data_IF_912412292339
#
_entry.id   IF_912412292339
#
_cell.length_a   1.000
_cell.length_b   1.000
_cell.length_c   1.000
_cell.angle_alpha   90.00
_cell.angle_beta   90.00
_cell.angle_gamma   90.00
#
_symmetry.space_group_name_H-M   'P 1'
#
loop_
_entity.id
_entity.type
_entity.pdbx_description
1 polymer ?
#
# COMPACT_ATOMS: atom_id res chain seq x y z
N UNK A 1 13.37 -23.45 -14.76
CA UNK A 1 14.72 -22.79 -14.21
C UNK A 1 14.63 -22.90 -12.01
N UNK A 2 13.43 -22.68 -12.09
CA UNK A 2 13.72 -23.00 -10.52
C UNK A 2 14.41 -24.71 -10.24
N UNK A 3 13.69 -25.78 -10.26
CA UNK A 3 14.20 -27.05 -10.18
C UNK A 3 15.66 -27.24 -10.96
N UNK A 4 16.24 -26.89 -11.88
CA UNK A 4 17.16 -27.20 -12.58
C UNK A 4 18.37 -26.10 -11.37
N UNK A 5 18.02 -25.28 -10.75
CA UNK A 5 19.06 -23.73 -10.03
C UNK A 5 18.68 -24.68 -8.43
N UNK A 6 17.81 -25.41 -8.22
CA UNK A 6 17.68 -26.17 -7.15
C UNK A 6 18.73 -27.53 -7.19
N UNK A 7 18.58 -28.18 -8.08
CA UNK A 7 19.80 -29.10 -8.39
C UNK A 7 21.32 -28.77 -8.62
N UNK A 8 21.59 -27.89 -8.82
CA UNK A 8 22.65 -27.26 -9.21
C UNK A 8 23.38 -26.49 -7.94
N UNK A 9 22.58 -26.28 -7.02
CA UNK A 9 22.98 -25.34 -6.11
C UNK A 9 22.95 -26.71 -4.65
N UNK A 10 21.85 -27.18 -4.65
CA UNK A 10 22.10 -28.24 -3.39
C UNK A 10 22.18 -29.93 -3.48
N UNK A 11 21.91 -29.95 -4.80
CA UNK A 11 21.99 -31.81 -5.44
C UNK A 11 20.36 -32.39 -5.15
N UNK A 12 19.35 -32.30 -4.74
CA UNK A 12 18.16 -32.08 -4.41
C UNK A 12 17.56 -32.36 -5.36
N UNK A 13 17.04 -33.42 -5.77
CA UNK A 13 16.21 -34.14 -6.83
C UNK A 13 14.22 -32.94 -6.58
N UNK A 14 13.74 -32.69 -7.00
CA UNK A 14 12.35 -32.65 -6.65
C UNK A 14 11.75 -33.99 -6.47
N UNK A 15 10.78 -34.05 -5.39
CA UNK A 15 9.76 -35.03 -5.40
C UNK A 15 8.59 -35.37 -6.50
N UNK A 16 8.62 -36.36 -6.39
CA UNK A 16 7.10 -36.70 -7.38
C UNK A 16 6.13 -35.89 -7.57
N UNK A 17 5.74 -35.63 -5.78
CA UNK A 17 4.62 -34.22 -5.19
C UNK A 17 4.96 -32.99 -5.64
N UNK A 18 5.93 -32.85 -5.90
CA UNK A 18 6.27 -31.33 -5.97
C UNK A 18 6.36 -31.08 -7.39
N UNK A 19 6.83 -32.51 -8.26
CA UNK A 19 6.50 -31.80 -9.69
C UNK A 19 5.11 -32.13 -9.92
N UNK A 20 4.64 -32.74 -9.28
CA UNK A 20 3.08 -32.27 -9.44
C UNK A 20 2.13 -31.39 -9.22
N UNK A 21 2.27 -31.23 -8.14
CA UNK A 21 2.08 -29.51 -7.29
C UNK A 21 2.65 -28.71 -8.20
N UNK A 22 3.76 -28.47 -9.08
CA UNK A 22 3.92 -27.76 -9.77
C UNK A 22 3.37 -27.62 -10.91
N UNK A 23 3.11 -29.08 -11.67
CA UNK A 23 2.06 -29.37 -13.10
C UNK A 23 0.80 -28.72 -12.82
N UNK A 24 0.03 -29.02 -11.30
CA UNK A 24 -1.12 -28.76 -11.36
C UNK A 24 -1.56 -26.94 -11.38
N UNK A 25 -0.66 -26.32 -10.29
CA UNK A 25 -0.47 -24.89 -10.76
C UNK A 25 -0.31 -24.20 -12.00
N UNK A 26 0.82 -25.37 -12.92
CA UNK A 26 0.73 -24.70 -13.99
C UNK A 26 -0.33 -24.77 -15.14
N UNK A 27 -1.39 -25.54 -14.72
CA UNK A 27 -2.33 -26.51 -15.61
C UNK A 27 -3.71 -25.40 -15.01
N UNK A 28 -3.96 -25.23 -13.84
CA UNK A 28 -4.70 -24.58 -13.26
C UNK A 28 -5.01 -22.98 -14.02
N UNK A 29 -5.77 -22.59 -15.00
CA UNK A 29 -5.44 -21.73 -15.91
C UNK A 29 -5.76 -20.76 -14.95
N UNK A 30 -5.71 -20.27 -13.71
CA UNK A 30 -5.95 -18.76 -13.06
C UNK A 30 -4.81 -17.71 -13.72
N UNK A 31 -4.97 -17.08 -14.40
CA UNK A 31 -3.42 -16.22 -15.43
C UNK A 31 -2.64 -15.84 -14.94
N UNK A 32 -1.90 -16.56 -14.29
CA UNK A 32 -0.53 -16.27 -13.82
C UNK A 32 0.47 -16.63 -15.37
N UNK A 33 0.18 -15.96 -16.65
CA UNK A 33 1.02 -16.24 -17.16
C UNK A 33 2.55 -15.69 -16.37
N UNK A 34 3.47 -16.36 -16.39
CA UNK A 34 4.96 -16.25 -16.05
C UNK A 34 5.46 -16.48 -17.85
N UNK A 35 5.26 -15.58 -18.36
CA UNK A 35 6.25 -15.33 -19.31
C UNK A 35 7.51 -15.31 -18.85
N UNK A 36 8.10 -16.10 -19.54
CA UNK A 36 9.79 -16.63 -18.90
C UNK A 36 10.57 -15.32 -19.69
N UNK A 37 10.15 -14.22 -19.55
CA UNK A 37 10.95 -13.02 -19.81
C UNK A 37 10.25 -11.31 -18.53
N UNK A 38 10.43 -12.22 -17.19
CA UNK A 38 10.00 -11.54 -16.26
C UNK A 38 11.31 -10.62 -15.55
N UNK A 39 11.92 -10.19 -16.77
CA UNK A 39 12.92 -8.98 -16.02
C UNK A 39 12.54 -8.88 -14.95
N UNK A 40 12.83 -8.53 -13.73
CA UNK A 40 12.07 -8.34 -12.26
C UNK A 40 12.97 -6.84 -13.07
N UNK A 41 11.52 -5.81 -13.43
CA UNK A 41 12.10 -4.15 -13.89
C UNK A 41 12.20 -3.59 -12.55
N UNK A 42 13.21 -3.15 -12.06
CA UNK A 42 13.73 -2.32 -10.91
C UNK A 42 11.90 -1.72 -10.80
N UNK A 43 11.41 -1.77 -10.04
CA UNK A 43 10.51 -0.23 -9.75
C UNK A 43 10.96 0.97 -10.00
N UNK A 44 10.43 1.86 -10.79
CA UNK A 44 11.28 2.74 -11.35
C UNK A 44 11.70 3.92 -10.34
N UNK A 45 12.96 3.33 -9.90
CA UNK A 45 13.90 4.04 -9.03
C UNK A 45 13.32 6.15 -8.45
N UNK A 46 13.08 6.59 -10.01
CA UNK A 46 12.87 7.69 -10.30
C UNK A 46 11.67 7.92 -10.26
N UNK A 47 10.58 7.23 -9.65
CA UNK A 47 9.15 7.54 -8.68
C UNK A 47 9.76 8.73 -7.48
N UNK A 48 9.49 9.94 -8.08
CA UNK A 48 9.19 10.77 -6.94
C UNK A 48 7.88 10.37 -6.01
N UNK A 49 8.08 10.81 -4.84
CA UNK A 49 6.89 10.68 -3.56
C UNK A 49 7.02 9.24 -3.10
N UNK A 50 5.35 9.11 -2.37
CA UNK A 50 5.11 7.65 -1.80
C UNK A 50 5.06 6.21 -2.80
N UNK A 51 5.11 5.35 -2.11
CA UNK A 51 4.82 4.02 -2.75
C UNK A 51 3.23 4.23 -2.90
N UNK A 52 2.94 3.75 -3.89
CA UNK A 52 1.45 3.87 -4.45
C UNK A 52 1.09 2.25 -4.91
N UNK A 53 0.26 1.30 -4.15
CA UNK A 53 -0.13 0.05 -4.53
C UNK A 53 -1.46 -0.64 -4.12
N UNK A 54 -1.63 -1.37 -4.17
CA UNK A 54 -3.05 -1.78 -3.74
C UNK A 54 -3.45 -2.12 -2.36
N UNK A 55 -4.56 -2.61 -2.02
CA UNK A 55 -5.25 -2.58 -0.61
C UNK A 55 -4.69 -4.03 -0.03
N UNK A 56 -3.94 -5.05 -0.51
CA UNK A 56 -3.82 -6.44 -0.61
C UNK A 56 -2.17 -6.20 -0.03
N UNK A 57 -1.48 -5.65 -1.15
CA UNK A 57 0.29 -5.13 -0.71
C UNK A 57 0.34 -4.08 0.40
N UNK A 58 -0.62 -3.31 0.56
CA UNK A 58 -0.69 -2.21 1.89
C UNK A 58 -0.30 -3.39 2.89
N UNK A 59 -1.51 -4.31 2.83
CA UNK A 59 -1.68 -4.82 4.19
C UNK A 59 -0.65 -6.07 4.41
N UNK A 60 0.00 -6.65 3.54
CA UNK A 60 1.34 -7.14 3.44
C UNK A 60 2.61 -5.81 3.82
N UNK A 61 2.46 -4.90 3.66
CA UNK A 61 3.49 -4.33 4.24
C UNK A 61 3.15 -3.68 5.68
N UNK A 62 2.28 -3.57 5.67
CA UNK A 62 1.98 -2.91 7.10
C UNK A 62 1.90 -4.13 8.03
N UNK A 63 1.88 -5.31 7.57
CA UNK A 63 2.30 -6.36 8.50
C UNK A 63 3.33 -6.39 9.08
N UNK A 64 4.09 -6.48 7.95
CA UNK A 64 5.68 -6.07 8.11
C UNK A 64 6.20 -5.18 9.02
N UNK A 65 5.87 -3.68 8.76
CA UNK A 65 6.11 -2.97 9.76
C UNK A 65 6.11 -3.33 10.92
N UNK A 66 4.71 -3.59 11.20
CA UNK A 66 4.11 -3.73 12.62
C UNK A 66 5.12 -4.67 13.34
N UNK A 67 5.32 -6.00 12.54
CA UNK A 67 6.30 -7.15 13.10
C UNK A 67 7.53 -6.46 13.15
N UNK A 68 8.10 -5.54 12.44
CA UNK A 68 9.61 -4.79 12.98
C UNK A 68 9.80 -3.81 13.70
N UNK A 69 8.37 -3.03 14.23
CA UNK A 69 8.13 -2.38 14.87
C UNK A 69 7.87 -2.61 16.38
N UNK A 70 7.19 -3.53 17.09
CA UNK A 70 7.40 -5.00 17.96
C UNK A 70 8.56 -4.68 18.58
N UNK A 71 9.74 -5.60 18.08
CA UNK A 71 10.85 -6.25 18.74
C UNK A 71 11.51 -4.36 19.20
N UNK A 72 10.78 -3.27 18.42
CA UNK A 72 11.66 -1.61 18.94
C UNK A 72 10.89 -1.06 20.19
N UNK A 73 9.76 -1.63 19.96
CA UNK A 73 8.61 -0.75 20.92
C UNK A 73 8.37 0.29 20.41
N UNK A 74 8.05 0.72 19.25
CA UNK A 74 7.65 1.37 18.42
C UNK A 74 6.39 1.47 17.79
N UNK A 75 5.16 2.43 17.88
CA UNK A 75 4.12 2.38 16.61
C UNK A 75 4.00 2.45 15.53
N UNK A 76 3.13 1.87 15.24
CA UNK A 76 2.77 1.96 13.64
C UNK A 76 1.61 2.47 13.13
N UNK A 77 2.17 3.58 12.88
CA UNK A 77 0.32 4.41 12.52
C UNK A 77 0.05 4.68 10.96
N UNK A 78 -1.42 4.37 11.27
CA UNK A 78 -2.42 4.39 9.74
C UNK A 78 -2.71 5.27 9.96
N UNK A 79 -2.95 6.43 8.54
CA UNK A 79 -3.72 7.81 8.31
C UNK A 79 -4.46 7.14 7.39
N UNK A 80 -5.99 7.18 7.64
CA UNK A 80 -7.07 7.26 6.73
C UNK A 80 -7.73 8.60 6.60
N UNK A 81 -7.51 8.89 5.31
CA UNK A 81 -8.37 9.87 4.90
C UNK A 81 -9.48 9.77 4.22
N UNK A 82 -10.72 10.31 4.12
CA UNK A 82 -11.65 10.31 3.20
C UNK A 82 -12.02 11.46 3.17
N UNK A 83 -12.58 11.14 1.72
CA UNK A 83 -12.48 12.96 0.59
C UNK A 83 -14.52 12.95 0.12
N UNK A 84 -14.72 13.46 0.67
CA UNK A 84 -16.39 13.42 0.43
C UNK A 84 -16.87 14.55 -0.73
N UNK A 85 -16.05 14.01 -1.86
CA UNK A 85 -16.25 14.89 -3.29
C UNK A 85 -16.19 14.34 -4.36
N UNK A 86 -16.23 15.00 -5.48
CA UNK A 86 -16.16 14.27 -6.61
C UNK A 86 -15.19 13.38 -6.50
N UNK A 87 -15.18 12.38 -7.95
CA UNK A 87 -14.20 11.39 -8.19
C UNK A 87 -12.58 12.27 -8.78
N UNK A 88 -12.91 13.51 -9.49
CA UNK A 88 -11.69 14.09 -10.05
C UNK A 88 -11.10 14.74 -8.85
N UNK A 89 -11.81 15.69 -7.90
CA UNK A 89 -11.34 15.96 -6.76
C UNK A 89 -10.53 14.98 -5.83
N UNK A 90 -11.30 14.27 -5.90
CA UNK A 90 -10.66 12.62 -4.94
C UNK A 90 -9.24 12.44 -5.86
N UNK A 91 -9.53 11.74 -7.16
CA UNK A 91 -7.86 11.77 -7.85
C UNK A 91 -6.65 12.47 -7.90
N UNK A 92 -7.42 14.08 -7.37
CA UNK A 92 -6.71 14.75 -7.57
C UNK A 92 -5.51 15.13 -6.44
N UNK A 93 -6.46 14.72 -5.41
CA UNK A 93 -6.14 14.88 -3.70
C UNK A 93 -5.23 13.67 -3.86
N UNK A 94 -5.80 12.12 -3.97
CA UNK A 94 -5.01 10.81 -3.63
C UNK A 94 -3.08 11.51 -4.66
N UNK A 95 -3.42 11.83 -5.92
CA UNK A 95 -2.25 12.59 -6.25
C UNK A 95 -1.27 13.25 -5.56
N UNK A 96 -1.62 14.48 -5.14
CA UNK A 96 -0.87 15.31 -4.05
C UNK A 96 -0.71 14.70 -2.78
N UNK A 97 -1.39 13.44 -2.52
CA UNK A 97 -0.87 12.98 -1.58
C UNK A 97 0.67 12.25 -1.61
N UNK A 98 0.32 11.59 -2.58
CA UNK A 98 1.91 10.73 -2.98
C UNK A 98 2.77 11.26 -3.44
N UNK A 99 2.58 12.49 -4.23
CA UNK A 99 3.89 13.63 -4.66
C UNK A 99 3.86 13.95 -3.48
N UNK A 100 3.52 14.40 -2.45
CA UNK A 100 3.95 15.10 -1.15
C UNK A 100 4.32 14.13 0.24
N UNK A 101 4.79 13.22 -0.26
CA UNK A 101 5.17 11.91 0.97
C UNK A 101 6.09 11.95 0.14
N UNK A 102 7.63 10.77 1.02
CA UNK A 102 8.57 10.64 0.89
C UNK A 102 8.61 8.97 0.40
N UNK A 103 9.32 8.44 -0.52
CA UNK A 103 9.62 7.51 -0.97
C UNK A 103 9.42 6.00 -0.26
N UNK A 104 9.75 5.94 1.31
CA UNK A 104 9.40 5.38 2.24
C UNK A 104 7.84 5.13 2.81
N UNK A 105 6.96 6.02 2.77
CA UNK A 105 5.61 5.92 2.40
C UNK A 105 4.84 5.18 1.79
N UNK A 106 3.88 4.74 2.34
CA UNK A 106 2.89 3.98 1.21
C UNK A 106 1.61 4.63 1.72
N UNK A 107 1.04 4.39 0.53
CA UNK A 107 -0.23 4.85 0.09
C UNK A 107 -1.66 4.01 -0.91
N UNK A 108 -2.40 3.42 -0.53
CA UNK A 108 -3.87 2.85 -0.98
C UNK A 108 -4.51 3.46 -0.99
N UNK A 109 -5.74 3.50 -1.94
CA UNK A 109 -7.04 3.69 -2.40
C UNK A 109 -7.96 2.17 -2.04
N UNK A 110 -8.40 3.03 -0.91
CA UNK A 110 -9.02 1.44 0.19
C UNK A 110 -10.26 1.47 -0.77
N UNK A 111 -11.19 2.42 -0.66
CA UNK A 111 -12.33 2.51 -0.94
C UNK A 111 -12.30 3.57 -2.33
N UNK A 112 -13.74 4.26 -2.79
CA UNK A 112 -13.96 4.87 -3.51
C UNK A 112 -13.74 6.96 -3.13
N UNK A 113 -13.74 6.43 -2.07
CA UNK A 113 -13.51 7.53 -1.13
C UNK A 113 -12.35 8.06 -0.31
N UNK A 114 -11.74 6.89 -0.04
CA UNK A 114 -10.84 6.37 1.11
C UNK A 114 -9.59 6.39 0.39
N UNK A 115 -8.60 7.08 1.32
CA UNK A 115 -7.13 6.87 0.59
C UNK A 115 -6.70 6.44 2.67
N UNK A 116 -6.01 5.70 2.15
CA UNK A 116 -5.08 4.92 3.87
C UNK A 116 -3.59 5.27 3.30
N UNK A 117 -2.56 5.85 4.37
CA UNK A 117 -1.38 5.70 4.15
C UNK A 117 -0.79 5.29 5.63
N UNK A 118 0.20 4.47 5.07
CA UNK A 118 1.18 4.28 6.27
C UNK A 118 2.69 4.88 6.48
N UNK A 119 2.65 5.59 7.15
CA UNK A 119 4.18 6.23 7.38
C UNK A 119 4.75 5.62 8.71
N UNK A 120 5.69 4.69 7.67
CA UNK A 120 6.89 4.26 8.81
C UNK A 120 7.90 5.14 9.56
N UNK A 121 8.04 5.08 10.86
CA UNK A 121 9.13 5.49 12.04
C UNK A 121 9.08 6.72 12.32
N UNK A 122 7.33 7.61 12.13
CA UNK A 122 7.12 8.67 12.48
C UNK A 122 6.39 8.77 14.12
N UNK A 123 6.30 9.90 14.76
CA UNK A 123 5.47 10.67 15.76
C UNK A 123 4.33 10.85 15.50
N UNK A 124 3.25 10.95 16.18
CA UNK A 124 1.87 11.23 16.33
C UNK A 124 1.64 12.78 15.71
N UNK A 125 2.54 13.78 16.21
CA UNK A 125 2.56 15.31 16.08
C UNK A 125 3.19 15.47 14.66
N UNK A 126 4.00 14.75 14.02
CA UNK A 126 4.81 14.92 12.85
C UNK A 126 3.93 14.54 11.82
N UNK A 127 2.74 13.62 12.32
CA UNK A 127 1.71 12.72 10.93
C UNK A 127 1.04 13.69 11.11
N UNK A 128 0.32 14.06 11.79
CA UNK A 128 -1.00 15.45 12.28
C UNK A 128 -0.06 16.67 10.95
N UNK A 129 1.02 17.31 11.21
CA UNK A 129 2.15 18.40 10.66
C UNK A 129 2.10 18.00 9.28
N UNK A 130 2.12 16.65 8.49
CA UNK A 130 2.43 16.43 7.42
C UNK A 130 1.09 16.65 6.81
N UNK A 131 0.01 15.95 7.70
CA UNK A 131 -1.47 15.96 6.52
C UNK A 131 -2.04 17.09 7.04
N UNK A 132 -1.53 17.86 7.87
CA UNK A 132 -2.28 19.94 7.42
C UNK A 132 -1.27 20.57 6.45
N UNK A 133 -0.24 20.06 6.22
CA UNK A 133 0.79 20.76 5.27
C UNK A 133 0.24 20.20 3.49
N UNK A 134 -0.43 19.07 3.46
CA UNK A 134 -0.75 18.41 2.64
C UNK A 134 -2.20 18.83 2.28
N UNK A 135 -3.06 19.13 3.22
CA UNK A 135 -4.27 19.76 2.78
C UNK A 135 -4.58 21.14 2.49
N UNK A 136 -3.77 22.04 3.22
CA UNK A 136 -3.09 23.47 2.72
C UNK A 136 -2.70 24.10 1.56
N UNK A 137 -1.43 22.56 1.23
CA UNK A 137 -1.11 23.03 -0.19
C UNK A 137 -2.02 22.79 -1.11
N UNK A 138 -2.58 21.09 -0.93
CA UNK A 138 -4.16 20.86 -1.81
C UNK A 138 -5.18 22.13 -2.25
N UNK A 139 -5.77 22.97 -1.05
CA UNK A 139 -6.90 24.00 -0.91
C UNK A 139 -6.17 25.25 -1.67
N UNK A 140 -4.92 25.46 -1.18
CA UNK A 140 -4.54 26.96 -1.98
C UNK A 140 -4.07 26.49 -3.23
N UNK A 141 -3.96 25.31 -3.70
CA UNK A 141 -3.72 24.87 -5.40
C UNK A 141 -5.11 25.17 -6.46
N UNK A 142 -6.19 24.74 -5.10
CA UNK A 142 -7.97 24.89 -6.25
C UNK A 142 -8.89 25.79 -5.15
N UNK A 143 -8.21 26.85 -5.53
CA UNK A 143 -8.94 28.51 -5.37
C UNK A 143 -9.65 28.48 -4.08
N UNK A 144 -9.15 27.67 -2.71
CA UNK A 144 -9.68 28.25 -1.34
C UNK A 144 -11.25 27.36 -1.39
N UNK A 145 -11.51 26.78 -1.94
CA UNK A 145 -12.60 26.13 -2.23
C UNK A 145 -12.63 24.81 -0.60
N UNK A 146 -13.28 25.12 0.64
CA UNK A 146 -13.13 24.31 1.80
C UNK A 146 -13.37 22.59 1.01
N UNK A 147 -12.44 21.99 0.77
CA UNK A 147 -12.73 20.68 0.46
C UNK A 147 -13.25 19.61 1.88
N UNK A 148 -14.61 18.47 1.71
CA UNK A 148 -14.63 17.90 2.91
C UNK A 148 -13.81 16.96 3.15
N UNK A 149 -12.69 16.96 3.95
CA UNK A 149 -11.63 16.03 3.87
C UNK A 149 -11.54 15.57 5.61
N UNK A 150 -11.91 14.55 5.58
CA UNK A 150 -11.56 13.84 7.17
C UNK A 150 -10.41 12.84 7.37
N UNK A 151 -9.29 13.31 8.52
CA UNK A 151 -8.38 12.86 8.46
C UNK A 151 -8.32 12.16 10.06
N UNK A 152 -8.14 10.57 10.44
CA UNK A 152 -8.00 9.88 11.14
C UNK A 152 -6.61 9.27 11.03
N UNK A 153 -5.75 9.38 12.84
CA UNK A 153 -4.53 8.92 12.45
C UNK A 153 -4.98 7.28 13.55
N UNK A 154 -4.42 5.97 12.61
CA UNK A 154 -4.85 4.74 13.89
C UNK A 154 -3.83 4.92 14.21
N UNK A 155 -3.54 3.41 15.45
CA UNK A 155 -2.31 2.48 15.75
C UNK A 155 -2.65 1.61 15.03
N UNK A 156 -3.62 0.86 14.41
CA UNK A 156 -3.68 -0.25 13.92
C UNK A 156 -4.34 0.14 12.70
N UNK A 157 -4.21 -1.09 11.69
CA UNK A 157 -5.45 -1.32 10.45
C UNK A 157 -6.91 -0.89 10.83
N UNK A 158 -6.99 0.27 10.36
CA UNK A 158 -8.78 0.44 10.65
C UNK A 158 -9.87 -0.26 10.15
N UNK A 159 -10.74 -1.19 11.04
CA UNK A 159 -11.92 -1.87 10.29
C UNK A 159 -12.65 -1.31 9.83
N UNK A 160 -12.49 -0.49 8.25
CA UNK A 160 -13.49 0.35 7.65
C UNK A 160 -14.66 -0.35 7.13
N UNK A 161 -15.24 -1.47 7.15
CA UNK A 161 -15.91 -1.91 6.76
C UNK A 161 -17.37 -1.73 7.82
N UNK A 162 -16.72 -1.92 9.83
CA UNK A 162 -17.83 -1.91 10.37
C UNK A 162 -18.22 -0.26 10.59
N UNK A 163 -17.93 0.93 9.78
CA UNK A 163 -18.33 2.16 9.82
C UNK A 163 -19.44 2.71 8.69
N UNK A 164 -19.85 1.57 7.74
CA UNK A 164 -20.83 1.86 6.97
C UNK A 164 -21.82 1.67 7.24
N UNK A 165 -22.16 0.30 8.56
CA UNK A 165 -23.49 0.15 8.84
C UNK A 165 -24.18 1.14 10.15
N UNK A 166 -23.97 2.27 10.05
CA UNK A 166 -24.47 3.09 11.31
C UNK A 166 -24.99 4.69 11.14
N UNK A 167 -25.76 4.21 9.55
CA UNK A 167 -26.33 5.19 8.90
C UNK A 167 -27.94 4.82 8.01
N UNK A 168 -28.98 4.16 9.14
CA UNK A 168 -30.45 4.08 8.64
C UNK A 168 -30.87 4.35 9.40
#
# INVERSE_FOLDING_TARGET
LYTSMLYKQFGIKPTPELQKIYRMLRNSGTGLSISDNTEIRPVDEDSEGAFYCDSNLFNSIYILEKRRNERTGHLVFVVSVTVDENAEIFSNFRNCVISSLRKGDVVTTWDNNVILILLPRMEYNQIQAIMDRIINQFCKKHNEHKFDIKVKIHTSLPDINKNFVTKL
#
